data_IF_716623461054
#
_entry.id   IF_716623461054
#
_cell.length_a   1.000
_cell.length_b   1.000
_cell.length_c   1.000
_cell.angle_alpha   90.00
_cell.angle_beta   90.00
_cell.angle_gamma   90.00
#
_symmetry.space_group_name_H-M   'P 1'
#
loop_
_entity.id
_entity.type
_entity.pdbx_description
1 polymer ?
#
# COMPACT_ATOMS: atom_id res chain seq x y z
N UNK A 1 -7.04 -10.46 -14.23
CA UNK A 1 -6.62 -12.22 -14.08
C UNK A 1 -6.38 -12.34 -12.28
N UNK A 2 -5.15 -12.45 -12.19
CA UNK A 2 -4.49 -12.56 -10.71
C UNK A 2 -5.35 -11.93 -9.55
N UNK A 3 -5.74 -10.71 -9.80
CA UNK A 3 -6.52 -10.13 -8.73
C UNK A 3 -8.11 -11.37 -8.77
N UNK A 4 -8.42 -11.71 -9.68
CA UNK A 4 -9.92 -13.10 -9.94
C UNK A 4 -9.44 -14.07 -9.37
N UNK A 5 -8.49 -14.82 -10.04
CA UNK A 5 -7.90 -16.15 -9.92
C UNK A 5 -7.26 -16.61 -8.80
N UNK A 6 -6.20 -15.60 -8.33
CA UNK A 6 -5.38 -15.53 -6.88
C UNK A 6 -3.91 -15.82 -7.78
N UNK A 7 -2.60 -15.27 -7.03
CA UNK A 7 -1.77 -15.98 -7.51
C UNK A 7 -0.96 -17.13 -7.85
N UNK A 8 -1.69 -18.13 -7.16
CA UNK A 8 -1.50 -19.67 -7.07
C UNK A 8 -1.79 -20.09 -8.76
N UNK A 9 -3.13 -19.92 -8.62
CA UNK A 9 -3.59 -20.17 -9.94
C UNK A 9 -3.60 -19.88 -11.11
N UNK A 10 -3.01 -18.53 -11.42
CA UNK A 10 -2.71 -17.92 -12.20
C UNK A 10 -1.32 -18.04 -12.78
N UNK A 11 -1.16 -19.00 -14.34
CA UNK A 11 0.48 -18.99 -14.84
C UNK A 11 0.89 -17.67 -15.65
N UNK A 12 2.09 -17.93 -15.98
CA UNK A 12 2.16 -16.69 -16.91
C UNK A 12 1.82 -17.02 -18.46
N UNK A 13 1.56 -18.21 -18.99
CA UNK A 13 0.76 -18.88 -20.23
C UNK A 13 -0.68 -18.06 -20.24
N UNK A 14 -1.59 -17.84 -18.62
CA UNK A 14 -2.62 -17.68 -19.05
C UNK A 14 -2.58 -15.91 -18.62
N UNK A 15 -1.25 -15.52 -18.23
CA UNK A 15 -1.30 -13.76 -18.56
C UNK A 15 -0.99 -13.80 -19.46
N UNK A 16 -0.59 -13.98 -20.25
CA UNK A 16 0.08 -14.21 -21.57
C UNK A 16 -0.85 -13.71 -22.74
N UNK A 17 -1.76 -14.95 -22.47
CA UNK A 17 -3.09 -15.18 -23.21
C UNK A 17 -3.95 -14.01 -23.20
N UNK A 18 -4.39 -13.99 -21.72
CA UNK A 18 -5.38 -12.53 -21.28
C UNK A 18 -4.48 -11.21 -21.66
N UNK A 19 -3.25 -10.71 -21.91
CA UNK A 19 -2.45 -9.83 -22.59
C UNK A 19 -2.54 -10.15 -24.07
N UNK A 20 -3.17 -11.10 -25.01
CA UNK A 20 -2.84 -11.08 -26.29
C UNK A 20 -1.56 -10.72 -26.42
N UNK A 21 -0.87 -11.09 -25.85
CA UNK A 21 0.95 -11.40 -26.32
C UNK A 21 1.66 -12.82 -26.03
N UNK A 22 2.77 -12.55 -26.49
CA UNK A 22 3.81 -14.12 -26.23
C UNK A 22 4.07 -14.90 -24.97
N UNK A 23 4.20 -16.00 -24.48
CA UNK A 23 4.55 -15.65 -23.50
C UNK A 23 5.91 -16.14 -23.27
N UNK A 24 6.56 -15.88 -24.33
CA UNK A 24 7.79 -15.73 -24.38
C UNK A 24 8.61 -14.41 -24.37
N UNK A 25 7.65 -13.55 -24.82
CA UNK A 25 8.43 -12.25 -24.46
C UNK A 25 7.95 -12.00 -22.77
N UNK A 26 6.44 -12.25 -22.13
CA UNK A 26 6.52 -11.96 -20.87
C UNK A 26 7.71 -12.88 -20.08
N UNK A 27 8.36 -13.59 -20.63
CA UNK A 27 9.98 -14.19 -20.23
C UNK A 27 11.33 -13.58 -19.96
N UNK A 28 11.32 -13.07 -21.42
CA UNK A 28 12.15 -12.31 -21.87
C UNK A 28 12.08 -10.87 -20.95
N UNK A 29 11.22 -9.91 -20.71
CA UNK A 29 11.37 -9.46 -19.57
C UNK A 29 11.55 -9.73 -18.10
N UNK A 30 10.30 -10.56 -17.89
CA UNK A 30 9.87 -10.69 -15.89
C UNK A 30 10.59 -12.38 -15.38
N UNK A 31 11.49 -13.01 -16.44
CA UNK A 31 12.08 -14.23 -16.12
C UNK A 31 11.11 -15.06 -14.98
N UNK A 32 10.55 -14.73 -14.39
CA UNK A 32 9.59 -15.46 -13.77
C UNK A 32 8.30 -15.06 -12.88
N UNK A 33 7.25 -15.50 -13.18
CA UNK A 33 5.52 -14.88 -12.52
C UNK A 33 5.78 -14.20 -10.72
N UNK A 34 6.90 -14.32 -10.19
CA UNK A 34 6.90 -13.61 -9.24
C UNK A 34 7.81 -11.84 -9.62
N UNK A 35 8.87 -11.74 -10.70
CA UNK A 35 9.22 -10.77 -11.29
C UNK A 35 7.88 -10.15 -11.91
N UNK A 36 7.13 -10.53 -12.39
CA UNK A 36 6.15 -10.19 -13.06
C UNK A 36 5.11 -9.37 -12.33
N UNK A 37 4.90 -10.00 -11.45
CA UNK A 37 4.07 -9.79 -10.33
C UNK A 37 4.32 -8.12 -9.39
N UNK A 38 5.70 -8.63 -8.71
CA UNK A 38 6.20 -7.89 -8.18
C UNK A 38 6.26 -6.46 -9.36
N UNK A 39 6.91 -6.38 -10.47
CA UNK A 39 6.60 -5.46 -11.46
C UNK A 39 5.03 -4.82 -11.43
N UNK A 40 4.28 -5.47 -11.21
CA UNK A 40 2.89 -4.69 -11.23
C UNK A 40 2.74 -3.97 -10.04
N UNK A 41 3.16 -4.79 -8.87
CA UNK A 41 2.93 -3.96 -7.77
C UNK A 41 3.71 -2.59 -7.67
N UNK A 42 4.74 -2.61 -8.00
CA UNK A 42 5.56 -1.11 -8.20
C UNK A 42 5.06 -0.20 -9.13
N UNK A 43 4.80 -1.02 -10.18
CA UNK A 43 4.17 0.22 -11.17
C UNK A 43 2.66 0.78 -10.76
N UNK A 44 1.74 0.23 -10.16
CA UNK A 44 0.84 0.72 -9.16
C UNK A 44 1.23 1.41 -8.13
N UNK A 45 2.32 1.39 -6.81
CA UNK A 45 2.58 2.00 -6.54
C UNK A 45 3.33 3.42 -6.69
N UNK A 46 3.91 3.56 -7.88
CA UNK A 46 4.72 4.85 -8.46
C UNK A 46 3.49 5.87 -8.70
N UNK A 47 2.55 4.95 -9.18
CA UNK A 47 1.46 6.35 -9.66
C UNK A 47 0.73 6.76 -8.38
N UNK A 48 0.83 6.60 -6.48
CA UNK A 48 0.37 6.55 -5.77
C UNK A 48 1.55 8.23 -4.81
N UNK A 49 2.47 8.33 -5.55
CA UNK A 49 3.06 9.58 -5.46
C UNK A 49 2.14 11.23 -5.29
N UNK A 50 2.05 11.43 -4.15
CA UNK A 50 1.00 12.94 -4.33
C UNK A 50 2.67 13.76 -3.75
N UNK A 51 2.31 15.16 -4.84
CA UNK A 51 3.50 15.85 -4.63
C UNK A 51 2.48 17.04 -3.55
N UNK A 52 2.56 16.65 -2.76
CA UNK A 52 2.03 17.55 -1.78
C UNK A 52 2.50 17.45 -0.15
N UNK A 53 2.89 18.80 0.49
CA UNK A 53 3.55 18.37 1.54
C UNK A 53 2.63 18.71 2.34
N UNK A 54 3.36 18.44 4.58
CA UNK A 54 2.72 19.22 5.49
C UNK A 54 1.56 18.51 5.68
N UNK A 55 0.61 19.30 6.65
CA UNK A 55 -0.73 19.29 6.95
C UNK A 55 -1.71 18.74 5.80
N UNK A 56 -1.24 19.94 4.95
CA UNK A 56 -2.57 19.94 3.71
C UNK A 56 -2.05 18.63 2.97
N UNK A 57 -0.51 17.92 3.10
CA UNK A 57 -0.45 16.60 2.27
C UNK A 57 -0.88 15.68 3.05
N UNK A 58 -1.14 15.84 4.09
CA UNK A 58 -1.21 14.11 5.24
C UNK A 58 -3.09 14.53 4.78
N UNK A 59 -3.25 15.51 4.60
CA UNK A 59 -5.02 15.48 4.03
C UNK A 59 -5.52 14.86 3.01
N UNK A 60 -4.66 15.58 2.16
CA UNK A 60 -4.44 14.86 0.80
C UNK A 60 -4.25 13.21 0.50
N UNK A 61 -3.37 12.83 1.40
CA UNK A 61 -2.87 11.71 1.66
C UNK A 61 -4.37 10.59 1.73
N UNK A 62 -5.00 10.72 2.76
CA UNK A 62 -6.27 10.22 3.70
C UNK A 62 -6.87 10.41 2.76
N UNK A 63 -7.49 11.44 2.00
CA UNK A 63 -8.35 11.28 0.99
C UNK A 63 -7.96 10.62 -0.54
N UNK A 64 -6.79 10.77 -0.87
CA UNK A 64 -6.53 9.70 -1.90
C UNK A 64 -6.46 8.21 -1.54
N UNK A 65 -6.04 7.49 -0.46
CA UNK A 65 -6.35 6.72 0.24
C UNK A 65 -7.79 6.40 -0.01
N UNK A 66 -8.76 6.98 0.47
CA UNK A 66 -10.16 6.54 0.02
C UNK A 66 -10.23 6.46 -1.08
N UNK A 67 -9.65 7.31 -2.16
CA UNK A 67 -10.65 7.15 -3.42
C UNK A 67 -9.63 5.77 -3.83
N UNK A 68 -8.28 5.04 -3.31
CA UNK A 68 -7.39 3.83 -4.33
C UNK A 68 -8.35 2.66 -3.15
N UNK A 69 -8.47 2.62 -1.93
CA UNK A 69 -9.74 1.75 -1.46
C UNK A 69 -10.94 1.23 -2.57
N UNK A 70 -11.62 2.55 -2.71
CA UNK A 70 -12.74 2.65 -3.81
C UNK A 70 -11.90 1.85 -5.21
N UNK A 71 -11.69 2.14 -5.86
CA UNK A 71 -11.43 2.52 -7.46
C UNK A 71 -10.32 0.98 -7.40
N UNK A 72 -9.49 0.60 -6.42
CA UNK A 72 -7.95 -0.10 -6.89
C UNK A 72 -8.59 -1.75 -6.06
N UNK A 73 -9.96 -2.19 -5.88
CA UNK A 73 -10.42 -3.89 -5.08
C UNK A 73 -9.28 -4.83 -5.13
N UNK A 74 -9.14 -4.36 -7.08
CA UNK A 74 -8.68 -5.90 -7.50
C UNK A 74 -7.07 -5.73 -7.04
N UNK A 75 -6.46 -4.61 -7.17
CA UNK A 75 -4.90 -4.32 -6.40
C UNK A 75 -4.96 -4.65 -4.86
N UNK A 76 -5.50 -3.94 -4.18
CA UNK A 76 -5.63 -4.39 -2.89
C UNK A 76 -5.83 -5.88 -2.51
N UNK A 77 -6.64 -6.72 -2.98
CA UNK A 77 -6.67 -8.33 -3.38
C UNK A 77 -5.54 -8.65 -3.79
N UNK A 78 -4.99 -8.21 -4.65
CA UNK A 78 -3.41 -8.74 -5.30
C UNK A 78 -2.23 -8.46 -3.92
N UNK A 79 -2.38 -7.44 -3.30
CA UNK A 79 -1.09 -6.74 -2.12
C UNK A 79 -1.44 -8.23 -1.34
N UNK A 80 -3.00 -7.92 -0.79
CA UNK A 80 -3.07 -8.69 0.63
C UNK A 80 -2.39 -10.25 0.26
N UNK A 81 -2.73 -10.68 -1.27
CA UNK A 81 -2.45 -12.14 -1.21
C UNK A 81 -0.85 -12.40 -1.68
N UNK A 82 -0.33 -11.08 -2.01
CA UNK A 82 1.29 -11.05 -1.99
C UNK A 82 2.14 -11.12 -0.41
N UNK A 83 1.36 -10.53 0.25
CA UNK A 83 1.77 -10.63 1.76
C UNK A 83 1.88 -12.12 2.01
N UNK A 84 0.71 -12.88 1.77
CA UNK A 84 0.49 -14.53 2.71
C UNK A 84 1.12 -15.13 1.74
N UNK A 85 2.02 -14.84 0.46
CA UNK A 85 2.58 -15.65 -0.35
C UNK A 85 4.22 -15.37 -0.30
N UNK A 86 4.81 -14.14 0.12
CA UNK A 86 6.15 -13.39 0.33
C UNK A 86 6.55 -14.09 2.22
N UNK A 87 5.52 -15.04 2.78
CA UNK A 87 5.70 -15.47 4.14
C UNK A 87 6.13 -16.70 3.76
N UNK A 88 6.13 -17.30 2.68
CA UNK A 88 6.79 -18.38 2.23
C UNK A 88 7.72 -18.44 0.72
N UNK A 89 7.73 -17.66 0.07
CA UNK A 89 8.40 -18.04 -0.61
C UNK A 89 9.42 -16.26 -0.43
N UNK A 90 11.13 -16.31 -0.73
CA UNK A 90 11.71 -15.25 -0.33
C UNK A 90 11.95 -13.89 -1.47
N UNK A 91 11.39 -14.66 -2.96
CA UNK A 91 11.72 -13.51 -3.58
C UNK A 91 10.70 -12.78 -3.71
N UNK A 92 9.39 -13.06 -3.60
CA UNK A 92 7.84 -12.54 -3.15
C UNK A 92 7.78 -11.38 -1.62
N UNK A 93 8.30 -12.41 -1.03
CA UNK A 93 8.95 -11.94 0.84
C UNK A 93 9.59 -10.61 0.46
N UNK A 94 10.57 -10.39 -0.11
CA UNK A 94 11.94 -9.59 -0.43
C UNK A 94 11.23 -8.02 -1.19
N UNK A 95 10.26 -8.39 -2.34
CA UNK A 95 9.59 -7.45 -3.06
C UNK A 95 8.47 -6.97 -2.38
N UNK A 96 7.97 -7.40 -1.71
CA UNK A 96 6.74 -6.92 -0.39
C UNK A 96 7.38 -6.10 1.28
N UNK A 97 8.41 -6.64 0.92
CA UNK A 97 9.14 -5.71 2.37
C UNK A 97 9.56 -4.42 1.56
N UNK A 98 10.23 -4.67 0.75
CA UNK A 98 10.32 -3.59 0.24
C UNK A 98 9.43 -1.86 -0.06
N UNK A 99 8.07 -2.88 -0.41
CA UNK A 99 7.18 -2.23 -1.26
C UNK A 99 6.87 -1.62 0.50
N UNK A 100 6.67 -2.47 1.76
CA UNK A 100 5.75 -1.83 3.08
C UNK A 100 7.04 -0.97 3.15
N UNK A 101 7.97 -0.90 3.36
CA UNK A 101 9.45 0.05 3.71
C UNK A 101 9.25 1.16 3.11
N UNK A 102 8.77 1.10 1.29
CA UNK A 102 8.94 2.79 1.03
C UNK A 102 7.49 3.21 1.03
N UNK A 103 6.26 2.41 1.11
CA UNK A 103 5.23 3.79 1.85
C UNK A 103 5.36 3.58 3.43
N UNK A 104 6.02 3.02 4.38
CA UNK A 104 6.21 3.58 5.89
C UNK A 104 6.97 4.65 5.66
N UNK A 105 7.88 5.25 4.75
CA UNK A 105 9.14 5.90 4.82
C UNK A 105 8.34 6.95 4.39
N UNK A 106 7.35 6.81 3.18
CA UNK A 106 6.48 7.93 2.76
C UNK A 106 5.80 8.62 3.57
N UNK A 107 4.90 7.59 4.70
CA UNK A 107 4.32 8.56 5.46
C UNK A 107 5.01 9.27 7.07
N UNK A 108 6.02 8.25 7.15
CA UNK A 108 7.30 8.93 8.19
C UNK A 108 7.44 10.68 7.67
N UNK A 109 7.82 10.78 6.50
CA UNK A 109 8.00 12.00 6.05
C UNK A 109 7.13 12.71 6.08
N UNK A 110 5.38 12.44 5.64
CA UNK A 110 4.71 13.51 6.15
C UNK A 110 4.42 13.99 7.20
N UNK A 111 4.57 12.52 8.23
CA UNK A 111 4.07 12.87 9.82
C UNK A 111 5.71 13.87 10.13
N UNK A 112 6.59 13.73 9.66
CA UNK A 112 7.97 14.52 10.11
C UNK A 112 7.69 16.18 9.47
N UNK A 113 6.89 16.45 9.05
CA UNK A 113 6.45 17.58 8.16
C UNK A 113 5.50 18.31 9.29
N UNK A 114 4.17 17.09 8.93
CA UNK A 114 3.08 17.80 9.90
C UNK A 114 3.87 18.20 11.51
N UNK A 115 4.79 17.33 12.24
CA UNK A 115 5.25 17.68 13.52
C UNK A 115 5.78 19.04 13.44
N UNK A 116 6.78 19.08 12.09
CA UNK A 116 7.71 20.17 12.36
C UNK A 116 6.38 21.13 12.16
N UNK A 117 5.53 21.88 10.97
CA UNK A 117 4.46 22.98 10.82
C UNK A 117 4.30 23.17 12.75
N UNK A 118 3.61 22.06 12.97
CA UNK A 118 3.07 22.54 14.76
C UNK A 118 4.33 22.84 15.60
N UNK A 119 5.64 22.74 15.29
CA UNK A 119 6.41 23.45 16.25
C UNK A 119 6.59 22.15 17.32
N UNK A 120 6.54 20.86 17.11
CA UNK A 120 6.28 19.40 17.50
C UNK A 120 7.71 18.75 17.31
N UNK A 121 8.42 17.95 18.51
CA UNK A 121 9.61 17.38 18.51
C UNK A 121 8.93 16.39 17.06
N UNK A 122 9.62 16.25 16.11
CA UNK A 122 9.67 14.78 15.01
C UNK A 122 9.65 13.68 15.46
N UNK A 123 11.06 13.41 16.61
CA UNK A 123 10.95 11.95 16.99
C UNK A 123 10.10 10.84 16.69
N UNK A 124 8.48 11.25 16.98
CA UNK A 124 7.53 10.48 16.96
C UNK A 124 7.17 9.90 15.32
N UNK A 125 7.73 10.76 14.36
CA UNK A 125 7.05 10.62 13.18
C UNK A 125 7.32 9.09 12.89
N UNK A 126 8.41 8.13 13.12
CA UNK A 126 8.62 6.88 12.34
C UNK A 126 7.76 5.93 13.28
N UNK A 127 7.38 6.14 14.46
CA UNK A 127 6.19 5.53 15.29
C UNK A 127 4.70 5.14 14.84
N UNK A 128 4.46 6.97 14.10
CA UNK A 128 3.45 6.85 13.63
C UNK A 128 3.30 6.76 12.35
N UNK A 129 3.69 6.75 11.52
CA UNK A 129 4.34 6.16 10.27
C UNK A 129 4.06 4.65 10.24
N UNK A 130 4.42 3.52 11.05
CA UNK A 130 4.11 2.57 11.89
C UNK A 130 2.66 2.16 12.28
N UNK A 131 2.72 2.93 12.74
CA UNK A 131 0.97 2.61 13.32
C UNK A 131 -0.11 3.32 12.14
N UNK A 132 0.10 4.03 11.43
CA UNK A 132 -0.86 4.85 10.32
C UNK A 132 -0.90 3.33 9.32
N UNK A 133 0.74 3.00 8.91
CA UNK A 133 0.00 2.20 7.99
C UNK A 133 -0.23 0.85 8.21
N UNK A 134 0.29 0.22 9.26
CA UNK A 134 -0.47 -0.93 9.69
C UNK A 134 -2.48 -0.89 9.66
N UNK A 135 -2.54 0.15 10.47
CA UNK A 135 -3.95 0.81 10.35
C UNK A 135 -4.89 1.00 8.97
N UNK A 136 -4.19 1.46 7.84
CA UNK A 136 -4.31 1.26 6.28
C UNK A 136 -4.70 -0.20 6.20
N UNK A 137 -3.19 -0.67 6.34
CA UNK A 137 -3.61 -2.34 5.58
C UNK A 137 -4.41 -3.25 6.59
N UNK A 138 -4.99 -2.82 7.66
CA UNK A 138 -5.98 -3.52 8.30
C UNK A 138 -7.64 -2.84 7.53
N UNK A 139 -7.61 -2.51 7.11
CA UNK A 139 -8.46 -1.10 6.57
C UNK A 139 -8.29 -2.37 5.38
N UNK A 140 -7.66 -2.02 4.53
CA UNK A 140 -7.43 -2.96 2.99
C UNK A 140 -7.94 -4.19 3.33
N UNK A 141 -7.54 -4.86 4.41
CA UNK A 141 -8.07 -6.34 4.57
C UNK A 141 -9.59 -6.44 4.81
N UNK A 142 -10.26 -5.38 5.58
CA UNK A 142 -11.27 -5.42 5.88
C UNK A 142 -12.33 -4.88 4.98
N UNK A 143 -12.20 -4.20 4.75
CA UNK A 143 -12.59 -3.57 3.29
C UNK A 143 -12.91 -5.14 1.90
N UNK A 144 -12.05 -5.74 1.99
CA UNK A 144 -11.98 -7.19 1.13
C UNK A 144 -12.96 -7.88 2.08
N UNK A 145 -12.82 -8.22 3.19
CA UNK A 145 -13.51 -9.53 4.06
C UNK A 145 -14.75 -9.42 4.21
N UNK A 146 -15.37 -8.05 4.32
CA UNK A 146 -16.80 -7.54 5.03
C UNK A 146 -17.52 -6.46 3.98
N UNK A 147 -18.06 -6.89 3.12
CA UNK A 147 -19.30 -5.94 2.44
C UNK A 147 -19.68 -4.58 3.37
N UNK A 148 -20.29 -5.15 4.72
CA UNK A 148 -20.50 -3.73 5.16
C UNK A 148 -19.45 -3.05 6.15
N UNK A 149 -18.58 -3.24 5.88
CA UNK A 149 -17.15 -2.19 6.43
C UNK A 149 -17.55 -0.74 5.93
N UNK A 150 -17.70 0.15 6.64
CA UNK A 150 -17.42 1.53 6.18
C UNK A 150 -16.05 2.05 6.12
N UNK A 151 -15.31 1.57 4.80
CA UNK A 151 -13.97 2.20 4.73
C UNK A 151 -13.97 3.40 4.46
N UNK A 152 -15.16 4.18 4.23
CA UNK A 152 -14.99 5.76 4.59
C UNK A 152 -14.60 6.12 5.62
N UNK A 153 -15.48 5.86 6.75
CA UNK A 153 -15.54 6.20 8.10
C UNK A 153 -14.29 5.72 9.07
N UNK A 154 -13.63 4.27 8.35
CA UNK A 154 -12.08 4.16 8.64
C UNK A 154 -11.26 5.03 8.84
N UNK A 155 -10.88 5.49 7.20
CA UNK A 155 -10.37 5.84 7.40
C UNK A 155 -10.20 7.90 8.11
N UNK A 156 -11.25 8.47 7.48
CA UNK A 156 -11.69 9.61 8.42
C UNK A 156 -11.64 9.81 9.43
N UNK A 157 -11.53 8.47 10.42
CA UNK A 157 -11.52 8.36 11.92
C UNK A 157 -9.75 8.11 11.92
N UNK A 158 -9.27 7.64 11.04
CA UNK A 158 -7.67 7.11 11.27
C UNK A 158 -7.01 8.50 10.39
N UNK A 159 -7.72 9.70 10.10
CA UNK A 159 -7.24 11.05 9.74
C UNK A 159 -7.24 11.94 11.02
N UNK A 160 -8.48 12.05 11.69
CA UNK A 160 -8.23 12.66 12.91
C UNK A 160 -7.74 12.12 13.90
N UNK A 161 -7.57 10.82 14.12
CA UNK A 161 -6.69 10.25 15.50
C UNK A 161 -4.95 10.78 15.06
N UNK A 162 -4.65 10.80 13.91
CA UNK A 162 -3.49 10.76 13.50
C UNK A 162 -2.80 12.29 13.50
N UNK A 163 -4.41 13.29 13.19
CA UNK A 163 -4.18 14.51 12.58
C UNK A 163 -4.12 15.19 14.23
N UNK A 164 -4.51 15.12 15.15
CA UNK A 164 -5.70 15.50 16.33
C UNK A 164 -4.37 14.73 17.46
N UNK A 165 -3.69 13.79 17.33
CA UNK A 165 -3.44 13.52 18.46
C UNK A 165 -2.07 14.59 19.29
N UNK A 166 -2.08 14.84 20.31
CA UNK A 166 -1.01 15.32 20.98
C UNK A 166 0.07 14.46 21.23
N UNK A 167 1.27 14.66 20.67
CA UNK A 167 2.29 14.05 20.72
C UNK A 167 3.25 15.04 22.04
N UNK A 168 2.58 15.04 23.36
CA UNK A 168 3.27 15.49 24.47
C UNK A 168 4.16 14.46 24.22
N UNK A 169 5.76 14.71 24.37
CA UNK A 169 6.99 14.39 24.53
C UNK A 169 7.07 13.72 25.91
N UNK A 170 7.26 12.72 26.39
CA UNK A 170 6.99 12.08 27.85
C UNK A 170 8.42 12.51 27.98
N UNK A 171 8.62 13.33 29.25
CA UNK A 171 10.04 14.08 29.53
C UNK A 171 10.92 12.93 30.35
#
# INVERSE_FOLDING_TARGET
>A
MLSRQGYENTSIKDIAIEAGTAQGLIHYHYKSKQMLVLAVLEYVCQKMELGVEGEAGAVAAFAHTKQMLRESRATNALYVQLIGVGLHDPVVGEGVRKFIRGDRAHVEDIARQVLGERGLDPAPARGVAGVVWAAILGIIVQSLADPEFDTDEAVDTLAVMSLTANYSGGR
#
